data_IF_076841911510
#
_entry.id   IF_076841911510
#
_cell.length_a   1.000
_cell.length_b   1.000
_cell.length_c   1.000
_cell.angle_alpha   90.00
_cell.angle_beta   90.00
_cell.angle_gamma   90.00
#
_symmetry.space_group_name_H-M   'P 1'
#
loop_
_entity.id
_entity.type
_entity.pdbx_description
1 polymer ?
#
# COMPACT_ATOMS: atom_id res chain seq x y z
N UNK A 1 10.39 8.13 -40.62
CA UNK A 1 11.52 8.24 -40.27
C UNK A 1 10.42 8.34 -38.92
N UNK A 2 10.15 7.01 -38.12
CA UNK A 2 9.11 6.82 -36.84
C UNK A 2 10.17 6.00 -36.21
N UNK A 3 10.55 6.58 -34.82
CA UNK A 3 11.05 5.88 -33.29
C UNK A 3 10.64 4.67 -33.11
N UNK A 4 11.26 3.61 -32.43
CA UNK A 4 10.47 2.35 -32.30
C UNK A 4 10.54 3.07 -30.81
N UNK A 5 9.32 2.49 -30.44
CA UNK A 5 8.81 2.47 -28.93
C UNK A 5 9.48 1.30 -28.24
N UNK A 6 10.64 1.50 -27.48
CA UNK A 6 11.39 0.77 -26.74
C UNK A 6 10.54 0.82 -25.56
N UNK A 7 9.44 -0.29 -25.33
CA UNK A 7 8.80 -1.00 -24.24
C UNK A 7 9.82 -1.14 -22.70
N UNK A 8 10.40 -0.14 -22.05
CA UNK A 8 10.60 -0.56 -21.08
C UNK A 8 10.03 -1.34 -19.89
N UNK A 9 10.23 -2.79 -19.93
CA UNK A 9 9.55 -3.80 -19.13
C UNK A 9 9.64 -3.27 -17.75
N UNK A 10 8.62 -2.93 -16.92
CA UNK A 10 9.38 -3.10 -15.94
C UNK A 10 9.96 -4.13 -15.20
N UNK A 11 10.93 -3.97 -14.03
CA UNK A 11 11.71 -5.27 -13.79
C UNK A 11 10.80 -5.85 -12.82
N UNK A 12 10.27 -7.31 -13.78
CA UNK A 12 9.26 -8.15 -12.93
C UNK A 12 9.79 -8.47 -11.48
N UNK A 13 9.45 -8.51 -10.73
CA UNK A 13 9.79 -7.98 -9.17
C UNK A 13 10.31 -9.48 -8.66
N UNK A 14 9.89 -10.65 -9.39
CA UNK A 14 10.36 -11.98 -9.10
C UNK A 14 11.30 -13.05 -8.88
N UNK A 15 12.55 -11.34 -9.51
CA UNK A 15 13.80 -12.11 -9.57
C UNK A 15 14.47 -11.07 -8.41
N UNK A 16 14.39 -9.77 -7.90
CA UNK A 16 14.47 -9.14 -7.20
C UNK A 16 15.47 -9.81 -5.75
N UNK A 17 15.12 -11.19 -5.32
CA UNK A 17 15.52 -11.49 -4.44
C UNK A 17 16.66 -12.62 -4.39
N UNK A 18 16.91 -12.83 -6.21
CA UNK A 18 18.02 -13.62 -6.89
C UNK A 18 19.53 -12.19 -6.63
N UNK A 19 19.44 -11.06 -5.83
CA UNK A 19 20.43 -10.16 -6.00
C UNK A 19 20.92 -9.92 -4.83
N UNK A 20 20.29 -10.75 -3.61
CA UNK A 20 20.63 -11.21 -1.91
C UNK A 20 21.86 -11.13 -1.87
N UNK A 21 23.04 -10.26 -0.93
CA UNK A 21 24.24 -10.38 -0.52
C UNK A 21 24.25 -10.31 0.86
N UNK A 22 25.09 -11.20 1.15
CA UNK A 22 25.39 -11.90 2.96
C UNK A 22 26.38 -11.24 2.81
N UNK A 23 26.62 -10.34 4.12
CA UNK A 23 27.59 -9.40 4.68
C UNK A 23 28.85 -10.33 5.67
N UNK A 24 27.56 -10.95 6.61
CA UNK A 24 28.25 -11.90 7.47
C UNK A 24 29.33 -13.20 7.45
N UNK A 25 30.26 -13.08 8.04
CA UNK A 25 31.49 -14.16 7.44
C UNK A 25 31.00 -15.58 7.63
N UNK A 26 31.05 -16.51 7.17
CA UNK A 26 30.99 -17.93 7.00
C UNK A 26 29.46 -18.52 7.04
N UNK A 27 28.43 -17.86 5.91
CA UNK A 27 27.32 -18.75 5.77
C UNK A 27 27.47 -19.61 5.25
N UNK A 28 26.56 -20.40 5.23
CA UNK A 28 26.83 -22.26 4.61
C UNK A 28 25.88 -21.91 3.36
N UNK A 29 25.75 -22.52 2.57
CA UNK A 29 24.83 -22.90 1.02
C UNK A 29 23.46 -23.24 2.11
N UNK A 30 23.42 -23.56 2.63
CA UNK A 30 21.92 -24.03 3.10
C UNK A 30 21.30 -23.14 3.84
N UNK A 31 21.83 -22.51 5.12
CA UNK A 31 21.88 -21.18 5.81
C UNK A 31 20.88 -19.83 4.30
N UNK A 32 21.65 -19.54 3.30
CA UNK A 32 21.33 -18.94 2.43
C UNK A 32 20.42 -19.15 1.67
N UNK A 33 20.16 -20.56 1.71
CA UNK A 33 18.56 -21.37 0.63
C UNK A 33 17.62 -21.12 2.03
N UNK A 34 18.14 -21.08 3.41
CA UNK A 34 16.75 -21.11 4.03
C UNK A 34 16.44 -20.04 4.24
N UNK A 35 17.16 -18.77 4.51
CA UNK A 35 16.69 -17.68 4.50
C UNK A 35 16.19 -16.65 3.55
N UNK A 36 16.64 -17.28 2.45
CA UNK A 36 16.50 -16.84 0.94
C UNK A 36 14.75 -17.13 0.85
N UNK A 37 14.56 -19.22 1.20
CA UNK A 37 12.95 -19.37 1.20
C UNK A 37 12.32 -18.92 2.34
N UNK A 38 12.91 -18.29 3.54
CA UNK A 38 11.81 -17.06 4.40
C UNK A 38 11.55 -16.19 3.89
N UNK A 39 12.47 -15.68 3.32
CA UNK A 39 12.16 -14.30 2.61
C UNK A 39 11.49 -13.96 1.60
N UNK A 40 11.46 -15.24 0.73
CA UNK A 40 10.05 -15.68 -0.53
C UNK A 40 9.11 -15.80 -0.19
N UNK A 41 8.99 -16.65 1.71
CA UNK A 41 7.17 -17.32 1.67
C UNK A 41 6.49 -15.81 2.27
N UNK A 42 7.69 -14.91 3.20
CA UNK A 42 7.19 -14.08 3.39
C UNK A 42 6.44 -13.15 2.65
N UNK A 43 7.53 -12.69 1.74
CA UNK A 43 6.89 -11.76 0.84
C UNK A 43 5.55 -12.07 -0.29
N UNK A 44 5.62 -13.58 -0.20
CA UNK A 44 4.52 -13.62 -1.11
C UNK A 44 3.43 -13.88 -0.33
N UNK A 45 3.59 -13.65 1.29
CA UNK A 45 2.18 -13.93 1.91
C UNK A 45 1.72 -12.53 1.79
N UNK A 46 2.80 -11.65 1.65
CA UNK A 46 2.78 -10.36 1.66
C UNK A 46 1.63 -9.69 0.70
N UNK A 47 2.47 -10.41 -0.41
CA UNK A 47 1.65 -10.11 -1.69
C UNK A 47 0.47 -10.26 -1.82
N UNK A 48 0.05 -11.56 -1.49
CA UNK A 48 -1.29 -12.24 -1.41
C UNK A 48 -2.22 -11.68 -0.55
N UNK A 49 -1.88 -11.38 0.87
CA UNK A 49 -2.59 -10.05 1.30
C UNK A 49 -2.95 -8.80 0.50
N UNK A 50 -2.41 -8.19 -0.11
CA UNK A 50 -2.11 -6.87 -1.33
C UNK A 50 -3.37 -7.11 -2.16
N UNK A 51 -3.20 -8.77 -2.75
CA UNK A 51 -4.44 -8.87 -4.06
C UNK A 51 -5.69 -9.50 -3.31
N UNK A 52 -5.83 -10.01 -2.21
CA UNK A 52 -6.77 -10.08 -1.21
C UNK A 52 -7.85 -9.25 -0.77
N UNK A 53 -6.96 -8.09 -0.58
CA UNK A 53 -7.59 -7.03 -0.07
C UNK A 53 -8.27 -6.17 -1.13
N UNK A 54 -10.18 -5.95 -1.29
CA UNK A 54 -10.56 -5.96 -2.34
C UNK A 54 -10.04 -4.47 -2.86
N UNK A 55 -9.51 -3.67 -3.95
CA UNK A 55 -9.14 -2.60 -4.39
C UNK A 55 -10.37 -1.58 -4.14
N UNK A 56 -9.84 -1.19 -2.97
CA UNK A 56 -10.97 0.46 -2.59
C UNK A 56 -12.20 0.03 -2.67
N UNK A 57 -13.04 -1.84 -2.16
CA UNK A 57 -14.65 -1.41 -2.17
C UNK A 57 -14.78 0.11 -1.29
N UNK A 58 -15.75 0.63 -1.43
CA UNK A 58 -15.89 1.64 -0.65
C UNK A 58 -16.47 1.58 0.36
N UNK A 59 -15.25 1.69 1.55
CA UNK A 59 -14.90 1.49 2.80
C UNK A 59 -16.49 1.90 3.64
N UNK A 60 -16.81 0.78 4.85
CA UNK A 60 -18.02 1.06 5.15
C UNK A 60 -18.45 2.42 6.21
N UNK A 61 -16.98 3.45 5.91
CA UNK A 61 -17.05 4.20 7.10
C UNK A 61 -17.40 5.39 5.40
N UNK A 62 -16.41 5.11 4.38
CA UNK A 62 -16.71 5.90 3.10
C UNK A 62 -18.12 6.01 2.79
N UNK A 63 -18.78 5.12 2.62
CA UNK A 63 -20.65 4.81 2.68
C UNK A 63 -21.56 5.68 3.69
N UNK A 64 -20.82 5.71 5.11
CA UNK A 64 -21.36 6.04 6.17
C UNK A 64 -20.85 7.65 6.24
N UNK A 65 -20.26 8.08 5.65
CA UNK A 65 -19.94 9.65 5.57
C UNK A 65 -21.17 10.66 5.09
N UNK A 66 -21.83 11.12 5.52
CA UNK A 66 -22.48 12.01 4.94
C UNK A 66 -21.99 13.65 5.52
N UNK A 67 -22.72 14.34 3.63
CA UNK A 67 -22.58 15.59 3.56
C UNK A 67 -22.02 16.37 4.97
N UNK A 68 -21.02 17.21 5.12
CA UNK A 68 -20.92 18.08 5.80
C UNK A 68 -22.20 19.49 6.19
N UNK A 69 -23.02 19.57 6.86
CA UNK A 69 -23.96 20.11 7.08
C UNK A 69 -23.39 21.42 6.77
N UNK A 70 -24.11 22.49 5.74
CA UNK A 70 -24.29 23.74 5.65
C UNK A 70 -24.31 24.67 6.69
N UNK A 71 -23.31 25.82 6.96
CA UNK A 71 -23.42 26.32 8.12
C UNK A 71 -24.59 27.30 8.13
N UNK A 72 -25.18 27.22 8.97
CA UNK A 72 -26.41 27.92 9.25
C UNK A 72 -26.52 29.19 9.15
N UNK A 73 -27.17 30.17 8.41
CA UNK A 73 -26.94 31.66 8.54
C UNK A 73 -28.17 32.10 9.34
N UNK A 74 -27.88 32.82 10.73
CA UNK A 74 -28.74 32.80 11.86
C UNK A 74 -29.96 34.04 10.96
N UNK A 75 -31.34 34.30 10.91
CA UNK A 75 -31.91 35.23 10.87
C UNK A 75 -31.17 36.79 12.02
N UNK A 76 -31.78 37.85 11.59
CA UNK A 76 -31.33 38.61 12.27
C UNK A 76 -31.56 39.01 14.22
N UNK A 77 -30.98 38.75 15.01
CA UNK A 77 -30.60 38.69 15.94
C UNK A 77 -30.74 37.32 16.96
N UNK A 78 -30.42 35.81 16.59
CA UNK A 78 -29.83 34.77 17.12
C UNK A 78 -28.53 34.45 16.46
N UNK A 79 -28.01 33.91 17.04
CA UNK A 79 -26.99 32.47 17.73
C UNK A 79 -27.24 32.40 18.96
N UNK A 80 -27.34 31.40 19.23
CA UNK A 80 -26.52 30.92 20.70
C UNK A 80 -25.56 31.82 20.94
N UNK A 81 -26.01 32.96 22.18
CA UNK A 81 -24.93 32.97 23.08
C UNK A 81 -24.42 32.20 23.66
N UNK A 82 -23.07 31.99 23.75
CA UNK A 82 -22.05 30.98 24.85
C UNK A 82 -22.14 32.20 25.92
N UNK A 83 -22.47 32.12 26.66
CA UNK A 83 -22.76 33.27 28.12
C UNK A 83 -22.68 32.09 29.35
N UNK A 84 -21.54 31.66 29.82
CA UNK A 84 -21.10 30.51 31.11
C UNK A 84 -19.84 30.41 31.13
#
# INVERSE_FOLDING_TARGET
MTIASNSDAAPTGENSLAQLGFVTRRVTPTEVSAVSALLHGLLQEESDSLRVSPARAQDAWRLSQRDVRAPLTPGAGRWRSFSG
#
